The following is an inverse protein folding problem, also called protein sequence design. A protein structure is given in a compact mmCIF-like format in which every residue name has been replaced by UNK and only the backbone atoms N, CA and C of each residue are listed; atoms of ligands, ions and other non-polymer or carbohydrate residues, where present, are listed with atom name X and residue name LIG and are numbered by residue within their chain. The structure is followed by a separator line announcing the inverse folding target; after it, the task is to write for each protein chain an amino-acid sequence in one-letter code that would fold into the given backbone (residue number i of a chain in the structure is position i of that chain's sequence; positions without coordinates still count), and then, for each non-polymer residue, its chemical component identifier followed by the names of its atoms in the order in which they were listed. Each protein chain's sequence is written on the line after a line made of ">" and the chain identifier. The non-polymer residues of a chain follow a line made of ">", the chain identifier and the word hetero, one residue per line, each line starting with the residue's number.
data_IF_879507574148
#
_entry.id   IF_879507574148
#
_cell.length_a   1.000
_cell.length_b   1.000
_cell.length_c   1.000
_cell.angle_alpha   90.00
_cell.angle_beta   90.00
_cell.angle_gamma   90.00
#
_symmetry.space_group_name_H-M   'P 1'
#
loop_
_entity.id
_entity.type
_entity.pdbx_description
1 polymer ?
#
# COMPACT_ATOMS: atom_id res chain seq x y z
N UNK A 1 -3.87 -6.71 21.51
CA UNK A 1 -2.44 -7.11 20.26
C UNK A 1 -3.46 -7.11 18.78
N UNK A 2 -2.56 -6.06 17.92
CA UNK A 2 -3.61 -5.81 16.60
C UNK A 2 -3.33 -7.31 16.10
N UNK A 3 -4.43 -7.38 15.00
CA UNK A 3 -5.23 -9.00 14.57
C UNK A 3 -3.98 -8.59 13.61
N UNK A 4 -3.56 -7.94 12.70
CA UNK A 4 -3.36 -7.52 11.27
C UNK A 4 -2.25 -6.20 11.74
N UNK A 5 -1.00 -6.40 11.23
CA UNK A 5 -0.42 -4.92 10.96
C UNK A 5 -0.51 -4.25 10.21
N UNK A 6 -0.60 -4.55 8.73
CA UNK A 6 -0.65 -4.08 7.40
C UNK A 6 -2.05 -4.46 6.92
N UNK A 7 -2.62 -3.68 6.28
CA UNK A 7 -3.85 -3.68 5.41
C UNK A 7 -3.08 -3.39 3.53
N UNK A 8 -3.05 -4.94 3.01
CA UNK A 8 -2.50 -4.32 2.09
C UNK A 8 -3.65 -4.84 0.96
N UNK A 9 -3.64 -4.10 -0.26
CA UNK A 9 -4.89 -4.00 -1.08
C UNK A 9 -4.14 -3.87 -2.64
N UNK A 10 -4.92 -4.21 -3.43
CA UNK A 10 -4.88 -4.41 -4.77
C UNK A 10 -5.89 -4.31 -5.55
N UNK A 11 -5.50 -3.38 -6.75
CA UNK A 11 -6.25 -2.97 -7.62
C UNK A 11 -7.12 -4.17 -9.00
N UNK A 12 -6.49 -5.53 -8.43
CA UNK A 12 -6.80 -6.03 -9.55
C UNK A 12 -6.63 -7.67 -9.04
N UNK A 13 -6.96 -8.88 -9.98
CA UNK A 13 -6.61 -10.02 -8.91
C UNK A 13 -5.69 -10.66 -9.75
N UNK A 14 -5.09 -9.96 -10.92
CA UNK A 14 -3.90 -9.99 -11.39
C UNK A 14 -2.60 -9.64 -11.21
N UNK A 15 -3.20 -8.56 -10.29
CA UNK A 15 -1.95 -8.55 -9.58
C UNK A 15 -1.38 -9.14 -8.21
N UNK A 16 -1.93 -10.64 -8.20
CA UNK A 16 -1.80 -11.03 -6.78
C UNK A 16 -0.41 -11.90 -7.57
N UNK A 17 -0.02 -12.15 -8.63
CA UNK A 17 1.23 -12.89 -8.75
C UNK A 17 2.50 -12.08 -8.37
N UNK A 18 2.04 -10.76 -8.34
CA UNK A 18 3.28 -10.03 -7.43
C UNK A 18 2.72 -9.81 -6.33
N UNK A 19 1.65 -9.68 -5.90
CA UNK A 19 1.39 -9.88 -4.20
C UNK A 19 1.27 -10.91 -3.52
N UNK A 20 2.01 -12.01 -4.13
CA UNK A 20 2.60 -13.47 -3.20
C UNK A 20 3.87 -13.12 -3.08
N UNK A 21 4.72 -12.90 -3.92
CA UNK A 21 6.11 -12.33 -3.69
C UNK A 21 6.26 -11.39 -2.13
N UNK A 22 5.11 -10.41 -1.99
CA UNK A 22 5.12 -9.26 -0.73
C UNK A 22 4.99 -10.26 0.25
N UNK A 23 3.83 -10.81 0.29
CA UNK A 23 3.07 -11.88 1.29
C UNK A 23 3.92 -12.90 1.82
N UNK A 24 4.68 -13.36 0.82
CA UNK A 24 5.74 -14.27 1.25
C UNK A 24 6.81 -14.09 2.31
N UNK A 25 7.17 -12.76 2.14
CA UNK A 25 7.97 -11.88 2.87
C UNK A 25 7.39 -10.89 4.03
N UNK A 26 6.56 -10.37 3.93
CA UNK A 26 5.89 -10.46 5.45
C UNK A 26 5.52 -11.22 6.05
N UNK A 27 5.35 -12.65 5.89
CA UNK A 27 5.45 -13.74 6.59
C UNK A 27 7.05 -13.83 7.28
N UNK A 28 7.82 -14.04 6.36
CA UNK A 28 9.59 -13.90 6.97
C UNK A 28 9.33 -13.24 7.90
N UNK A 29 8.90 -12.35 7.67
CA UNK A 29 9.62 -10.90 8.83
C UNK A 29 8.16 -10.89 10.01
N UNK A 30 7.51 -12.01 10.03
CA UNK A 30 6.40 -11.77 11.43
C UNK A 30 5.53 -10.85 11.23
N UNK A 31 5.01 -10.69 9.80
CA UNK A 31 3.97 -9.52 9.78
C UNK A 31 2.45 -9.94 9.45
N UNK A 32 1.63 -9.90 10.30
CA UNK A 32 0.50 -10.30 9.64
C UNK A 32 -0.12 -9.10 9.03
N UNK A 33 -0.54 -9.71 7.74
CA UNK A 33 -1.07 -9.33 6.88
C UNK A 33 -2.31 -9.26 6.39
N UNK A 34 -3.32 -8.10 6.33
CA UNK A 34 -4.65 -8.62 5.43
C UNK A 34 -4.90 -7.98 4.18
N UNK A 35 -5.02 -8.85 3.42
CA UNK A 35 -5.27 -8.91 1.94
C UNK A 35 -6.44 -8.80 1.44
N UNK A 36 -6.89 -7.41 0.06
CA UNK A 36 -8.22 -7.45 -0.39
C UNK A 36 -7.63 -7.07 -1.77
N UNK A 37 -8.80 -7.19 -2.41
CA UNK A 37 -8.78 -6.32 -3.98
C UNK A 37 -9.69 -5.66 -3.70
N UNK A 38 -9.33 -4.01 -3.99
CA UNK A 38 -10.33 -2.99 -4.11
C UNK A 38 -9.55 -2.46 -5.13
N UNK A 39 -10.62 -1.85 -6.17
CA UNK A 39 -10.03 -0.86 -7.33
C UNK A 39 -10.98 0.52 -7.29
N UNK A 40 -9.83 1.25 -6.81
CA UNK A 40 -10.51 2.33 -7.23
C UNK A 40 -11.06 3.32 -8.56
N UNK A 41 -10.98 2.29 -9.66
CA UNK A 41 -11.44 2.79 -10.67
C UNK A 41 -12.86 1.66 -11.44
N UNK A 42 -12.64 0.09 -11.04
CA UNK A 42 -14.15 -0.48 -11.49
C UNK A 42 -14.95 -0.32 -10.32
N UNK A 43 -14.41 -0.25 -9.08
CA UNK A 43 -15.76 0.40 -7.76
C UNK A 43 -15.79 1.69 -7.70
N UNK A 44 -15.62 2.49 -8.59
CA UNK A 44 -15.16 3.33 -8.51
C UNK A 44 -16.25 4.93 -7.75
N UNK A 45 -15.77 5.59 -7.05
CA UNK A 45 -16.94 6.76 -6.14
C UNK A 45 -16.93 6.05 -4.67
N UNK A 46 -18.03 6.03 -4.21
CA UNK A 46 -17.86 6.30 -2.71
C UNK A 46 -17.50 5.11 -1.87
N UNK A 47 -17.56 3.58 -3.05
CA UNK A 47 -17.01 2.19 -2.41
C UNK A 47 -15.78 2.19 -1.86
N UNK A 48 -14.83 3.10 -2.85
CA UNK A 48 -13.05 2.73 -2.60
C UNK A 48 -12.99 3.61 -0.99
N UNK A 49 -13.69 4.86 -1.12
CA UNK A 49 -13.33 5.52 0.45
C UNK A 49 -13.98 4.96 1.53
N UNK A 50 -15.34 4.46 1.21
CA UNK A 50 -15.59 4.06 2.27
C UNK A 50 -14.90 2.73 2.57
N UNK A 51 -14.50 1.68 1.96
CA UNK A 51 -13.43 0.52 2.10
C UNK A 51 -12.17 0.99 2.78
N UNK A 52 -11.63 2.36 2.33
CA UNK A 52 -10.41 2.94 3.04
C UNK A 52 -11.10 3.28 4.61
N UNK A 53 -11.97 4.06 4.53
CA UNK A 53 -12.41 4.63 6.29
C UNK A 53 -12.54 3.73 7.09
N UNK A 54 -12.98 2.13 6.53
CA UNK A 54 -13.45 0.81 7.23
C UNK A 54 -11.75 -0.04 7.54
N UNK A 55 -10.44 0.18 7.26
CA UNK A 55 -9.54 -0.10 7.58
C UNK A 55 -9.06 0.25 9.20
N UNK A 56 -9.13 -0.68 9.75
CA UNK A 56 -8.82 -0.55 10.96
C UNK A 56 -6.89 -0.57 11.28
N UNK A 57 -6.50 -1.17 10.35
CA UNK A 57 -4.43 -1.00 10.57
C UNK A 57 -4.51 0.05 10.33
N UNK A 58 -3.35 0.57 11.01
CA UNK A 58 -2.54 1.75 10.93
C UNK A 58 -1.46 2.02 9.71
N UNK A 59 -1.34 1.36 8.87
CA UNK A 59 -0.49 1.17 8.13
C UNK A 59 -1.26 0.19 6.72
N UNK A 60 -1.50 1.04 5.61
CA UNK A 60 -1.89 0.45 4.08
C UNK A 60 -1.34 0.48 3.36
N UNK A 61 -0.75 -0.38 2.41
CA UNK A 61 0.35 -0.56 1.62
C UNK A 61 -0.53 -0.96 0.22
N UNK A 62 -0.81 -0.59 -0.78
CA UNK A 62 -1.78 -0.58 -2.01
C UNK A 62 -0.44 -0.60 -3.04
N UNK A 63 -0.66 -1.60 -3.82
CA UNK A 63 -0.01 -2.14 -5.05
C UNK A 63 -0.65 -2.05 -6.18
N UNK A 64 -0.08 -1.88 -7.45
CA UNK A 64 -0.31 -1.88 -8.77
C UNK A 64 0.27 -1.10 -10.28
N UNK A 65 0.00 -1.14 -11.34
CA UNK A 65 0.89 -0.76 -13.06
C UNK A 65 -0.01 0.30 -13.43
N UNK A 66 -0.01 0.57 -14.14
CA UNK A 66 -0.37 1.91 -14.80
C UNK A 66 -0.75 2.70 -14.07
N UNK A 67 -1.77 3.48 -13.88
CA UNK A 67 -2.52 5.08 -13.31
C UNK A 67 -3.03 4.28 -11.90
N UNK A 68 -1.50 4.14 -10.99
CA UNK A 68 -1.98 3.97 -9.91
C UNK A 68 -2.47 5.00 -8.99
N UNK A 69 -3.66 5.30 -9.25
CA UNK A 69 -4.26 6.69 -7.80
C UNK A 69 -4.74 5.74 -6.96
N UNK A 70 -5.03 5.30 -6.47
CA UNK A 70 -5.58 4.50 -5.52
C UNK A 70 -4.70 5.02 -3.88
N UNK A 71 -3.42 5.16 -4.29
CA UNK A 71 -2.64 5.53 -2.43
C UNK A 71 -3.46 7.24 -2.63
N UNK A 72 -3.13 7.90 -3.81
CA UNK A 72 -3.59 9.46 -3.32
C UNK A 72 -4.77 9.45 -2.68
N UNK A 73 -6.17 8.50 -3.65
CA UNK A 73 -7.44 9.11 -2.91
C UNK A 73 -7.82 8.08 -1.81
N UNK A 74 -6.56 6.93 -1.22
CA UNK A 74 -6.67 6.59 0.03
C UNK A 74 -6.02 7.78 1.21
N UNK A 75 -5.00 8.32 0.63
CA UNK A 75 -4.29 9.29 1.75
C UNK A 75 -5.46 10.97 1.77
N UNK A 76 -6.28 11.26 0.42
CA UNK A 76 -7.07 12.04 0.72
C UNK A 76 -8.19 11.93 1.80
N UNK A 77 -8.86 10.50 1.88
CA UNK A 77 -9.81 10.07 2.56
C UNK A 77 -8.92 9.70 3.92
N UNK A 78 -7.92 9.26 4.53
CA UNK A 78 -7.57 9.30 5.85
C UNK A 78 -7.26 10.63 6.36
N UNK A 79 -6.95 11.57 5.16
CA UNK A 79 -6.70 13.25 5.86
C UNK A 79 -7.97 13.70 6.28
N UNK A 80 -8.81 13.72 5.00
CA UNK A 80 -10.36 13.95 5.41
C UNK A 80 -11.09 13.53 6.93
N UNK A 81 -10.86 12.25 7.31
CA UNK A 81 -11.23 11.74 8.73
C UNK A 81 -10.48 11.91 9.54
N UNK A 82 -9.34 13.20 9.38
CA UNK A 82 -8.27 13.36 10.14
C UNK A 82 -7.94 12.16 11.12
N UNK A 83 -7.33 11.22 10.49
CA UNK A 83 -6.77 9.76 10.47
C UNK A 83 -5.41 9.87 10.90
N UNK A 84 -4.42 11.07 11.06
CA UNK A 84 -3.14 11.37 10.76
C UNK A 84 -1.97 10.31 11.00
N UNK A 85 -2.80 9.35 12.22
CA UNK A 85 -1.70 8.67 12.60
C UNK A 85 -1.69 7.27 11.01
N UNK A 86 -2.69 6.63 10.43
CA UNK A 86 -2.41 6.16 9.30
C UNK A 86 -1.88 6.51 8.48
N UNK A 87 -0.76 5.67 8.11
CA UNK A 87 -0.03 5.99 6.68
C UNK A 87 -0.57 5.25 5.57
N UNK A 88 -0.12 5.65 4.16
CA UNK A 88 -0.54 5.15 3.21
C UNK A 88 0.73 4.54 2.05
N UNK A 89 1.06 3.50 2.00
CA UNK A 89 2.33 2.96 1.05
C UNK A 89 2.07 2.42 -0.14
N UNK A 90 2.23 3.41 -1.27
CA UNK A 90 2.23 2.94 -2.35
C UNK A 90 3.52 2.35 -2.78
N UNK A 91 2.62 1.13 -4.22
CA UNK A 91 4.04 0.14 -4.64
C UNK A 91 3.54 -0.27 -5.69
N UNK A 92 4.45 0.73 -6.67
CA UNK A 92 4.20 0.80 -8.08
C UNK A 92 4.61 -0.64 -8.79
N UNK A 93 4.51 -0.95 -9.85
CA UNK A 93 4.26 -2.06 -10.40
C UNK A 93 5.49 -1.80 -12.05
N UNK A 94 4.94 -0.52 -12.15
CA UNK A 94 5.44 0.03 -13.62
C UNK A 94 5.59 1.37 -13.34
N UNK A 95 6.92 2.27 -14.71
CA UNK A 95 7.18 3.34 -14.59
C UNK A 95 6.01 4.37 -14.50
N UNK A 96 4.50 3.97 -15.35
CA UNK A 96 3.70 5.24 -15.00
C UNK A 96 2.81 5.05 -13.34
N UNK A 97 2.81 3.48 -13.02
CA UNK A 97 2.39 3.81 -11.15
C UNK A 97 3.22 4.62 -10.73
N UNK A 98 4.38 4.71 -11.16
CA UNK A 98 5.80 5.39 -9.96
C UNK A 98 5.59 6.93 -10.16
N UNK A 99 5.42 7.39 -11.31
CA UNK A 99 4.76 8.84 -11.43
C UNK A 99 3.60 9.61 -11.03
N UNK A 100 2.11 8.27 -10.99
CA UNK A 100 0.99 8.23 -10.54
C UNK A 100 1.34 8.82 -8.83
N UNK A 101 1.77 8.16 -8.44
CA UNK A 101 2.76 8.34 -6.90
C UNK A 101 3.56 9.24 -6.73
N UNK A 102 4.53 9.77 -7.42
CA UNK A 102 5.77 10.69 -7.02
C UNK A 102 5.00 12.13 -8.09
N UNK A 103 4.20 12.26 -8.38
CA UNK A 103 3.55 13.79 -9.28
C UNK A 103 1.90 13.86 -8.36
N UNK A 104 2.71 13.87 -7.38
CA UNK A 104 0.62 13.84 -6.49
C UNK A 104 1.42 15.43 -5.75
N UNK A 105 -0.02 16.29 -6.27
CA UNK A 105 0.43 17.70 -5.55
C UNK A 105 0.49 17.53 -4.04
N UNK A 106 1.35 18.51 -3.71
CA UNK A 106 1.57 18.74 -2.46
C UNK A 106 0.04 18.71 -1.32
N UNK A 107 -0.04 18.05 -0.30
CA UNK A 107 -0.97 17.96 0.52
C UNK A 107 -1.68 16.77 1.09
N UNK A 108 -1.09 15.82 0.41
CA UNK A 108 -1.28 14.54 0.73
C UNK A 108 -0.01 13.27 0.66
N UNK A 109 0.46 13.24 1.70
CA UNK A 109 2.01 12.36 2.02
C UNK A 109 1.19 10.92 1.47
N UNK A 110 1.99 10.25 0.58
CA UNK A 110 2.34 8.46 0.42
C UNK A 110 3.80 8.66 0.36
N UNK A 111 3.76 7.19 0.78
CA UNK A 111 5.34 6.52 1.17
C UNK A 111 5.25 5.73 -0.25
N UNK A 112 6.82 5.75 -0.48
CA UNK A 112 7.07 4.89 -1.71
C UNK A 112 8.37 4.16 -1.19
N UNK A 113 8.25 3.04 -2.39
CA UNK A 113 10.01 2.40 -2.06
C UNK A 113 10.54 2.55 -3.62
N UNK A 114 11.65 2.55 -3.67
CA UNK A 114 12.82 2.10 -4.63
C UNK A 114 12.19 1.61 -5.53
N UNK A 115 12.14 2.38 -7.32
CA UNK A 115 11.54 1.56 -8.13
C UNK A 115 13.06 1.19 -9.00
N UNK A 116 13.16 -0.53 -9.18
CA UNK A 116 13.80 -0.27 -10.00
C UNK A 116 13.21 -1.07 -11.52
N UNK A 117 13.86 -0.21 -12.71
CA UNK A 117 13.24 -0.08 -14.28
C UNK A 117 13.52 -1.54 -14.85
N UNK A 118 14.38 -2.46 -14.39
CA UNK A 118 14.81 -3.76 -14.75
C UNK A 118 14.10 -4.80 -13.98
N UNK A 119 13.92 -4.56 -12.62
CA UNK A 119 12.85 -5.58 -12.36
C UNK A 119 12.50 -5.38 -11.03
N UNK A 120 11.18 -5.95 -11.60
CA UNK A 120 9.90 -5.07 -10.09
C UNK A 120 9.91 -6.17 -9.31
N UNK A 121 10.78 -7.13 -8.99
CA UNK A 121 10.49 -7.56 -8.08
C UNK A 121 11.47 -7.10 -6.77
N UNK A 122 12.47 -6.82 -7.30
CA UNK A 122 13.23 -5.76 -6.77
C UNK A 122 12.72 -4.68 -5.64
N UNK A 123 11.70 -3.92 -6.61
CA UNK A 123 10.52 -3.05 -5.70
C UNK A 123 9.95 -3.27 -5.47
N UNK A 124 9.27 -4.56 -5.21
CA UNK A 124 8.74 -5.26 -4.06
C UNK A 124 9.43 -5.81 -2.98
N UNK A 125 10.68 -6.11 -3.18
CA UNK A 125 11.67 -6.16 -2.10
C UNK A 125 11.85 -5.28 -1.25
N UNK A 126 11.98 -3.95 -1.60
CA UNK A 126 12.20 -2.37 -1.12
C UNK A 126 11.37 -2.34 -0.66
N UNK A 127 9.74 -2.44 -1.29
CA UNK A 127 8.74 -2.14 -0.18
C UNK A 127 8.36 -2.80 1.10
N UNK A 128 8.51 -4.54 0.82
CA UNK A 128 8.81 -5.27 2.20
C UNK A 128 9.60 -4.50 3.19
N UNK A 129 10.99 -4.44 3.20
CA UNK A 129 11.78 -4.06 3.45
C UNK A 129 11.37 -3.45 4.61
N UNK A 130 10.79 -1.34 3.93
CA UNK A 130 10.54 -0.36 3.97
C UNK A 130 9.46 -0.44 5.17
N UNK A 131 8.50 -1.33 4.22
CA UNK A 131 7.48 -1.71 5.73
C UNK A 131 7.58 -2.48 6.96
N UNK A 132 8.37 -3.02 6.75
CA UNK A 132 9.45 -4.45 7.90
C UNK A 132 9.67 -3.03 8.96
N UNK A 133 10.91 -2.35 8.61
CA UNK A 133 11.28 -1.21 9.39
C UNK A 133 10.29 -0.37 9.74
N UNK A 134 9.16 0.14 9.76
CA UNK A 134 8.03 0.81 9.67
C UNK A 134 7.38 0.31 11.13
N UNK A 135 6.98 -0.83 10.90
CA UNK A 135 6.10 -1.73 11.86
C UNK A 135 7.29 -2.21 13.09
N UNK A 136 8.48 -2.46 12.76
CA UNK A 136 9.65 -2.89 13.89
C UNK A 136 9.80 -1.34 14.54
N UNK A 137 9.44 -0.80 14.15
CA UNK A 137 9.83 1.06 15.21
C UNK A 137 9.17 0.65 16.42
N UNK A 138 7.57 0.10 16.17
CA UNK A 138 6.93 -0.32 17.53
C UNK A 138 6.20 -1.56 17.53
N UNK A 139 6.81 -2.20 17.33
CA UNK A 139 7.01 -4.16 17.37
C UNK A 139 7.94 -4.38 17.61
N UNK A 140 8.53 -4.69 18.52
CA UNK A 140 9.81 -5.63 18.57
C UNK A 140 10.00 -6.97 18.66
N UNK A 141 8.60 -7.96 18.39
CA UNK A 141 8.32 -8.65 17.54
C UNK A 141 8.88 -8.86 15.91
N UNK A 142 9.18 -7.97 15.71
CA UNK A 142 9.09 -7.88 13.55
C UNK A 142 10.43 -7.04 13.63
#
# INVERSE_FOLDING_TARGET
>A
MKKYHLRFSMGSMSDWRMGNLLLALMKKFGIRVHPSVASCHWSAGNDFTVFIAGIEEDLIAIMGGLSLAAPGIAGSTIQNLEEFGKLVFGIPLDEAALSAIQDLPPGVPILTCGFNKKDVTISITNAALAVARIIGRDDPAV
#
